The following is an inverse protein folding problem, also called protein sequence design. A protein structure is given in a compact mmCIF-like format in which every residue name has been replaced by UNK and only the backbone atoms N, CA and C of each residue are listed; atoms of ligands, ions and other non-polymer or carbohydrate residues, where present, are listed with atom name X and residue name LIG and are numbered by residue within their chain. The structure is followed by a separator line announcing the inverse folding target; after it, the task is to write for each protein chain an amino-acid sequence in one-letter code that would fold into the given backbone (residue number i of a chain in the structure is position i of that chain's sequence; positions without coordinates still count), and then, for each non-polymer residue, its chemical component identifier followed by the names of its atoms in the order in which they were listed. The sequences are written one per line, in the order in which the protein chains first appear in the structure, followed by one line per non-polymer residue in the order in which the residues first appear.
data_IF_308300390361
#
_entry.id   IF_308300390361
#
_cell.length_a   1.000
_cell.length_b   1.000
_cell.length_c   1.000
_cell.angle_alpha   90.00
_cell.angle_beta   90.00
_cell.angle_gamma   90.00
#
_symmetry.space_group_name_H-M   'P 1'
#
loop_
_entity.id
_entity.type
_entity.pdbx_description
1 polymer ?
#
# COMPACT_ATOMS: atom_id res chain seq x y z
N UNK A 1 -10.75 -12.14 15.12
CA UNK A 1 -11.47 -11.47 15.48
C UNK A 1 -11.82 -10.84 14.35
N UNK A 2 -11.03 -10.25 13.26
CA UNK A 2 -11.64 -9.40 12.38
C UNK A 2 -12.34 -10.70 11.12
N UNK A 3 -11.93 -12.34 10.68
CA UNK A 3 -12.46 -12.85 9.92
C UNK A 3 -13.80 -13.36 10.47
N UNK A 4 -13.99 -13.49 12.06
CA UNK A 4 -15.86 -13.62 12.62
C UNK A 4 -16.28 -12.10 12.19
N UNK A 5 -15.99 -11.16 12.17
CA UNK A 5 -16.88 -9.96 12.61
C UNK A 5 -16.87 -9.85 10.81
N UNK A 6 -16.14 -10.23 9.51
CA UNK A 6 -16.75 -10.05 8.54
C UNK A 6 -17.90 -11.08 8.47
N UNK A 7 -18.03 -12.28 8.88
CA UNK A 7 -19.16 -13.17 8.49
C UNK A 7 -20.17 -12.92 9.21
N UNK A 8 -19.81 -11.84 10.44
CA UNK A 8 -21.23 -11.73 11.22
C UNK A 8 -21.56 -10.61 10.25
N UNK A 9 -20.89 -9.71 9.43
CA UNK A 9 -21.23 -8.55 8.71
C UNK A 9 -22.35 -9.61 7.30
N UNK A 10 -22.09 -10.63 7.21
CA UNK A 10 -22.84 -11.72 5.74
C UNK A 10 -21.95 -11.95 5.12
N UNK A 11 -20.44 -11.33 4.72
CA UNK A 11 -19.74 -11.49 3.87
C UNK A 11 -19.53 -13.24 3.68
N UNK A 12 -19.76 -13.27 2.19
CA UNK A 12 -19.50 -14.50 1.90
C UNK A 12 -18.20 -15.26 1.04
N UNK A 13 -17.32 -14.12 0.82
CA UNK A 13 -16.61 -14.35 -0.54
C UNK A 13 -15.41 -15.28 0.18
N UNK A 14 -14.85 -16.03 -0.42
CA UNK A 14 -13.82 -16.16 -0.52
C UNK A 14 -12.34 -15.65 0.21
N UNK A 15 -11.67 -16.07 1.43
CA UNK A 15 -10.40 -15.26 1.91
C UNK A 15 -9.33 -16.18 1.73
N UNK A 16 -8.18 -15.24 1.48
CA UNK A 16 -6.75 -15.78 1.61
C UNK A 16 -6.39 -15.01 2.82
N UNK A 17 -5.64 -15.77 4.23
CA UNK A 17 -4.64 -15.35 4.77
C UNK A 17 -3.50 -15.20 4.29
N UNK A 18 -2.57 -14.50 4.26
CA UNK A 18 -1.46 -14.13 3.86
C UNK A 18 0.25 -14.59 4.53
N UNK A 19 0.92 -15.40 4.34
CA UNK A 19 1.92 -14.88 5.65
C UNK A 19 3.17 -14.95 5.21
N UNK A 20 4.68 -14.08 5.27
CA UNK A 20 5.98 -14.34 5.32
C UNK A 20 7.06 -15.27 5.33
N UNK A 21 7.11 -16.30 5.29
CA UNK A 21 7.98 -17.56 5.64
C UNK A 21 7.59 -17.82 7.26
N UNK A 22 6.06 -18.45 6.87
CA UNK A 22 5.70 -18.91 7.96
C UNK A 22 5.34 -18.53 9.23
N UNK A 23 5.81 -17.17 9.24
CA UNK A 23 5.23 -16.26 10.77
C UNK A 23 3.96 -16.56 12.01
N UNK A 24 3.16 -17.27 11.31
CA UNK A 24 2.02 -17.94 11.92
C UNK A 24 2.17 -19.37 12.45
N UNK A 25 2.04 -19.09 14.16
CA UNK A 25 2.56 -20.64 14.71
C UNK A 25 1.19 -21.50 14.43
N UNK A 26 1.76 -23.00 14.68
CA UNK A 26 0.47 -24.05 14.53
C UNK A 26 -0.29 -24.17 14.87
N UNK A 27 -1.42 -23.48 15.97
CA UNK A 27 -2.04 -23.03 16.42
C UNK A 27 -3.09 -22.25 15.86
N UNK A 28 -2.26 -20.63 15.40
CA UNK A 28 -3.36 -20.03 14.99
C UNK A 28 -3.75 -20.49 13.38
N UNK A 29 -2.64 -21.16 12.92
CA UNK A 29 -2.86 -21.53 11.51
C UNK A 29 -3.73 -22.53 11.47
N UNK A 30 -4.12 -23.64 12.61
CA UNK A 30 -5.40 -24.29 12.76
C UNK A 30 -6.51 -24.00 13.16
N UNK A 31 -6.42 -23.10 13.56
CA UNK A 31 -7.42 -21.97 14.10
C UNK A 31 -7.72 -21.77 12.11
N UNK A 32 -7.09 -20.89 11.75
CA UNK A 32 -7.85 -20.61 10.31
C UNK A 32 -8.15 -21.67 9.75
N UNK A 33 -7.40 -22.68 9.43
CA UNK A 33 -7.91 -23.88 8.41
C UNK A 33 -9.22 -24.26 8.78
N UNK A 34 -9.84 -24.06 9.81
CA UNK A 34 -11.23 -24.46 10.54
C UNK A 34 -12.30 -24.06 9.55
N UNK A 35 -11.72 -22.29 9.39
CA UNK A 35 -12.88 -21.23 8.98
C UNK A 35 -12.54 -22.25 7.41
N UNK A 36 -14.51 -21.89 7.53
CA UNK A 36 -14.62 -22.29 5.75
C UNK A 36 -14.66 -20.83 5.20
N UNK A 37 -14.57 -21.35 3.80
CA UNK A 37 -13.99 -20.74 2.98
C UNK A 37 -12.61 -19.27 3.14
N UNK A 38 -11.92 -19.63 3.99
CA UNK A 38 -10.55 -19.68 4.04
C UNK A 38 -9.49 -20.53 3.22
N UNK A 39 -8.45 -19.71 2.89
CA UNK A 39 -6.94 -20.26 2.57
C UNK A 39 -6.02 -19.84 3.23
N UNK A 40 -5.09 -20.40 3.71
CA UNK A 40 -3.60 -20.03 3.97
C UNK A 40 -2.70 -20.00 2.70
N UNK A 41 -2.15 -18.90 2.59
CA UNK A 41 -1.25 -18.51 1.59
C UNK A 41 0.39 -18.09 2.56
N UNK A 42 1.32 -18.62 1.71
CA UNK A 42 2.81 -18.36 2.32
C UNK A 42 3.40 -17.95 0.97
N UNK A 43 4.37 -16.39 0.93
CA UNK A 43 5.15 -16.33 0.18
C UNK A 43 6.00 -17.14 0.09
N UNK A 44 6.85 -18.04 0.37
CA UNK A 44 7.50 -19.07 0.66
C UNK A 44 7.11 -19.78 -0.71
N UNK A 45 5.99 -20.32 -1.00
CA UNK A 45 6.06 -20.43 -2.09
C UNK A 45 5.96 -20.25 -3.33
N UNK A 46 6.44 -19.03 -3.38
CA UNK A 46 6.58 -18.05 -4.29
C UNK A 46 7.81 -17.04 -5.18
N UNK A 47 8.58 -17.03 -3.55
CA UNK A 47 9.63 -16.12 -4.10
C UNK A 47 10.68 -16.87 -2.35
N UNK A 48 12.17 -16.59 -3.43
CA UNK A 48 13.17 -17.20 -2.82
C UNK A 48 13.72 -16.43 -1.18
N UNK A 49 13.74 -14.88 -1.72
CA UNK A 49 14.19 -14.26 -0.18
C UNK A 49 12.86 -13.80 0.47
N UNK A 50 11.92 -14.83 0.91
CA UNK A 50 11.16 -13.87 1.81
C UNK A 50 11.17 -13.27 3.28
N UNK A 51 12.33 -12.99 3.77
CA UNK A 51 12.92 -12.17 4.60
C UNK A 51 12.62 -10.47 3.83
N UNK A 52 12.87 -10.44 2.49
CA UNK A 52 12.74 -9.33 2.15
C UNK A 52 11.21 -8.43 1.64
N UNK A 53 10.34 -9.91 2.43
CA UNK A 53 8.93 -9.46 1.78
C UNK A 53 7.92 -9.11 3.44
N UNK A 54 8.78 -9.34 4.46
CA UNK A 54 8.47 -8.98 5.70
C UNK A 54 7.49 -7.99 6.11
N UNK A 55 6.51 -7.90 6.98
CA UNK A 55 5.95 -6.85 7.12
C UNK A 55 4.68 -6.16 6.24
N UNK A 56 4.86 -4.76 5.97
CA UNK A 56 3.64 -4.73 5.35
C UNK A 56 4.59 -4.58 3.72
N UNK A 57 5.54 -4.60 3.76
CA UNK A 57 5.93 -5.66 1.87
C UNK A 57 5.29 -6.19 1.06
N UNK A 58 4.82 -7.13 2.43
CA UNK A 58 4.04 -8.50 1.90
C UNK A 58 3.03 -7.91 0.67
N UNK A 59 2.14 -7.28 1.25
CA UNK A 59 1.36 -6.37 0.41
C UNK A 59 1.28 -6.24 -1.30
N UNK A 60 3.02 -5.78 -1.42
CA UNK A 60 3.19 -5.38 -2.77
C UNK A 60 2.87 -6.99 -3.65
N UNK A 61 3.54 -7.88 -2.94
CA UNK A 61 3.25 -9.46 -3.75
C UNK A 61 2.31 -9.96 -3.67
N UNK A 62 1.62 -9.96 -2.67
CA UNK A 62 0.16 -11.00 -2.86
C UNK A 62 -0.82 -10.37 -3.94
N UNK A 63 -1.01 -9.23 -4.86
CA UNK A 63 -2.10 -9.49 -6.05
C UNK A 63 -1.16 -9.95 -7.18
N UNK A 64 0.13 -10.63 -6.92
CA UNK A 64 0.77 -10.68 -8.25
C UNK A 64 0.60 -12.39 -8.03
N UNK A 65 0.41 -12.62 -6.58
CA UNK A 65 0.42 -14.55 -6.86
C UNK A 65 -1.32 -14.71 -6.13
N UNK A 66 -1.60 -14.08 -5.51
CA UNK A 66 -3.39 -14.46 -5.17
C UNK A 66 -4.33 -14.98 -6.52
N UNK A 67 -4.92 -16.51 -6.28
CA UNK A 67 -5.90 -17.03 -6.80
C UNK A 67 -7.20 -16.13 -7.26
N UNK A 68 -7.38 -14.81 -6.97
CA UNK A 68 -8.58 -14.24 -7.03
C UNK A 68 -7.87 -12.93 -8.49
N UNK A 69 -8.83 -13.00 -9.29
CA UNK A 69 -8.80 -11.79 -9.97
C UNK A 69 -9.13 -10.40 -9.59
N UNK A 70 -10.54 -10.69 -8.92
CA UNK A 70 -10.91 -9.69 -8.23
C UNK A 70 -10.58 -9.28 -6.34
N UNK A 71 -9.97 -8.61 -6.12
CA UNK A 71 -9.49 -8.46 -4.58
C UNK A 71 -10.28 -7.20 -4.10
N UNK A 72 -10.04 -7.87 -2.46
CA UNK A 72 -10.15 -6.63 -1.35
C UNK A 72 -8.87 -7.00 -0.91
N UNK A 73 -7.52 -6.11 -0.90
CA UNK A 73 -6.63 -6.69 -0.04
C UNK A 73 -6.91 -5.97 1.47
N UNK A 74 -6.66 -6.28 2.63
CA UNK A 74 -7.51 -5.81 4.09
C UNK A 74 -5.90 -5.91 5.12
N UNK A 75 -5.59 -5.05 5.85
CA UNK A 75 -5.15 -4.86 7.04
C UNK A 75 -5.14 -6.02 7.86
N UNK A 76 -4.20 -6.67 8.50
CA UNK A 76 -5.01 -7.65 9.95
C UNK A 76 -5.65 -6.92 11.67
N UNK A 77 -5.66 -5.38 11.59
CA UNK A 77 -6.17 -4.78 12.15
C UNK A 77 -7.60 -3.72 12.12
N UNK A 78 -7.92 -4.22 10.39
CA UNK A 78 -8.78 -3.58 9.80
C UNK A 78 -10.19 -4.39 10.01
N UNK A 79 -11.05 -3.17 11.09
CA UNK A 79 -12.68 -3.81 11.24
C UNK A 79 -13.45 -3.30 9.77
N UNK A 80 -14.23 -3.43 9.47
CA UNK A 80 -15.48 -3.31 8.46
C UNK A 80 -17.12 -3.15 9.69
N UNK A 81 -17.79 -1.92 9.08
CA UNK A 81 -18.74 -1.97 9.93
C UNK A 81 -20.27 -1.99 9.08
N UNK A 82 -20.06 -2.69 7.39
CA UNK A 82 -20.76 -3.42 6.76
C UNK A 82 -20.09 -4.67 5.84
N UNK A 83 -20.48 -4.94 5.17
CA UNK A 83 -19.92 -6.03 4.51
C UNK A 83 -19.22 -5.21 3.32
N UNK A 84 -18.30 -6.23 3.05
CA UNK A 84 -17.26 -5.12 2.57
C UNK A 84 -17.37 -5.17 0.93
N UNK A 85 -18.63 -6.20 0.40
CA UNK A 85 -19.03 -6.77 -0.59
C UNK A 85 -19.42 -5.52 -1.66
N UNK A 86 -19.80 -4.47 -0.94
CA UNK A 86 -20.13 -2.92 -1.07
C UNK A 86 -19.38 -2.19 -2.22
N UNK A 87 -18.36 -2.46 -1.46
CA UNK A 87 -16.90 -1.43 -2.49
C UNK A 87 -17.21 -2.11 -4.06
N UNK A 88 -16.82 -3.66 -4.31
CA UNK A 88 -17.39 -3.70 -5.42
C UNK A 88 -18.49 -3.20 -6.15
N UNK A 89 -19.38 -2.84 -5.78
CA UNK A 89 -20.44 -1.98 -6.33
C UNK A 89 -20.40 -0.30 -6.73
N UNK A 90 -19.54 0.11 -5.80
CA UNK A 90 -19.22 1.54 -6.08
C UNK A 90 -19.07 2.07 -7.49
N UNK A 91 -19.14 3.06 -7.83
CA UNK A 91 -19.32 3.48 -8.89
C UNK A 91 -18.07 3.70 -9.79
N UNK A 92 -17.17 4.56 -9.10
CA UNK A 92 -15.74 4.08 -9.03
C UNK A 92 -14.44 2.80 -9.73
N UNK A 93 -15.01 1.98 -8.41
CA UNK A 93 -14.77 0.57 -8.89
C UNK A 93 -15.05 0.20 -10.07
N UNK A 94 -16.34 -0.14 -10.10
CA UNK A 94 -16.62 -0.54 -11.35
C UNK A 94 -16.34 0.03 -12.66
N UNK A 95 -16.22 1.36 -12.29
CA UNK A 95 -15.63 2.59 -14.05
C UNK A 95 -14.10 2.04 -14.23
N UNK A 96 -13.02 1.99 -12.76
CA UNK A 96 -11.81 1.74 -13.13
C UNK A 96 -11.39 0.58 -12.88
N UNK A 97 -11.47 -0.30 -11.64
CA UNK A 97 -11.32 -1.68 -11.47
C UNK A 97 -10.21 -1.25 -10.83
N UNK A 98 -10.51 -0.55 -9.96
CA UNK A 98 -9.57 0.23 -8.56
C UNK A 98 -10.07 1.21 -7.89
N UNK A 99 -9.97 0.43 -6.28
CA UNK A 99 -10.04 1.74 -5.28
C UNK A 99 -9.11 1.95 -4.60
N UNK A 100 -9.16 3.02 -3.92
CA UNK A 100 -8.31 3.37 -3.11
C UNK A 100 -8.45 4.59 -1.75
N UNK A 101 -8.14 4.22 -0.70
CA UNK A 101 -9.05 5.59 -0.07
C UNK A 101 -7.77 6.72 0.16
N UNK A 102 -8.10 8.01 0.60
CA UNK A 102 -6.69 8.60 1.01
C UNK A 102 -6.65 8.88 2.02
N UNK A 103 -5.29 9.01 2.09
CA UNK A 103 -4.60 9.78 3.42
C UNK A 103 -4.23 10.89 3.34
N UNK A 104 -5.33 12.49 3.98
CA UNK A 104 -4.97 13.10 3.99
C UNK A 104 -4.43 14.06 5.18
N UNK A 105 -4.03 12.75 6.42
CA UNK A 105 -3.43 13.54 7.43
C UNK A 105 -2.27 14.20 7.55
N UNK A 106 -1.05 13.26 6.32
CA UNK A 106 0.45 13.58 6.74
C UNK A 106 0.26 14.88 5.83
N UNK A 107 1.20 16.23 6.42
CA UNK A 107 1.51 16.94 5.89
C UNK A 107 3.16 17.40 6.38
N UNK A 108 3.56 18.11 5.48
CA UNK A 108 4.85 18.76 5.32
C UNK A 108 5.09 19.52 6.67
N UNK A 109 5.62 19.81 7.68
CA UNK A 109 5.70 20.98 8.53
C UNK A 109 7.08 21.04 7.97
N UNK A 110 8.11 22.48 8.26
CA UNK A 110 9.65 22.67 8.27
C UNK A 110 9.71 23.49 8.92
N UNK A 111 10.24 23.22 10.39
CA UNK A 111 10.89 24.15 11.12
C UNK A 111 11.72 25.29 11.06
N UNK A 112 11.63 26.50 11.70
CA UNK A 112 13.34 27.14 11.49
C UNK A 112 14.03 26.48 12.40
N UNK A 113 15.26 25.86 12.08
CA UNK A 113 16.24 25.30 13.51
C UNK A 113 16.50 26.61 14.55
N UNK A 114 16.18 26.72 15.97
CA UNK A 114 16.47 27.32 17.19
C UNK A 114 17.74 26.20 17.52
N UNK A 115 18.70 26.39 16.67
CA UNK A 115 20.11 26.11 17.62
C UNK A 115 20.01 24.58 17.30
N UNK A 116 21.56 24.82 16.68
CA UNK A 116 22.47 22.93 15.90
C UNK A 116 22.64 22.37 17.46
N UNK A 117 21.83 20.80 16.75
CA UNK A 117 22.20 19.73 17.44
C UNK A 117 22.05 18.12 16.51
N UNK A 118 23.38 17.24 16.51
CA UNK A 118 23.29 16.92 15.30
C UNK A 118 22.32 15.80 14.87
N UNK A 119 21.23 15.75 15.02
CA UNK A 119 19.73 15.39 14.44
C UNK A 119 18.87 16.65 14.52
N UNK A 120 19.21 17.05 13.52
CA UNK A 120 18.01 18.43 13.05
C UNK A 120 16.95 17.68 12.00
N UNK A 121 16.24 17.00 13.01
CA UNK A 121 14.68 16.79 12.05
C UNK A 121 13.84 17.38 11.12
N UNK A 122 14.75 18.75 10.76
CA UNK A 122 13.49 19.54 10.06
C UNK A 122 14.78 19.89 8.66
N UNK A 123 15.93 19.46 8.72
CA UNK A 123 16.92 18.96 7.82
C UNK A 123 16.82 17.71 7.32
N UNK A 124 16.64 16.62 7.83
CA UNK A 124 16.23 15.51 7.50
C UNK A 124 14.99 15.06 6.56
N UNK A 125 13.87 15.89 6.99
CA UNK A 125 12.37 15.84 6.51
C UNK A 125 12.50 16.84 5.07
N UNK A 126 13.38 17.92 5.18
CA UNK A 126 13.80 18.86 3.91
C UNK A 126 14.59 17.88 2.80
N UNK A 127 16.04 17.12 3.31
CA UNK A 127 16.49 15.96 3.01
C UNK A 127 15.58 15.11 1.78
N UNK A 128 15.14 14.84 2.55
CA UNK A 128 13.62 13.82 2.36
C UNK A 128 12.50 14.06 1.15
N UNK A 129 12.34 15.31 1.25
CA UNK A 129 11.32 16.03 0.65
C UNK A 129 11.50 16.62 -0.60
N UNK A 130 13.16 16.45 -1.02
CA UNK A 130 14.06 17.34 -1.53
C UNK A 130 14.09 16.10 -2.81
N UNK A 131 14.84 14.99 -2.05
CA UNK A 131 15.37 13.74 -2.56
C UNK A 131 13.97 12.57 -3.34
N UNK A 132 12.62 12.81 -2.73
CA UNK A 132 11.16 12.27 -2.81
C UNK A 132 11.40 13.19 -4.23
N UNK A 133 11.26 14.33 -4.43
CA UNK A 133 10.93 15.46 -5.42
C UNK A 133 11.67 14.85 -6.69
N UNK A 134 13.17 14.85 -6.77
CA UNK A 134 13.91 14.07 -7.66
C UNK A 134 13.59 12.92 -7.86
N UNK A 135 13.44 11.73 -7.28
CA UNK A 135 12.93 10.68 -7.31
C UNK A 135 11.50 10.62 -8.46
N UNK A 136 10.94 10.85 -7.64
CA UNK A 136 9.38 11.01 -8.69
C UNK A 136 9.67 11.62 -9.83
N UNK A 137 10.17 13.06 -10.32
CA UNK A 137 10.14 13.42 -11.62
C UNK A 137 11.56 12.18 -12.07
N UNK A 138 12.27 11.48 -11.61
CA UNK A 138 12.76 10.46 -12.40
C UNK A 138 11.85 9.35 -12.98
N UNK A 139 11.08 8.68 -12.07
CA UNK A 139 10.04 8.21 -12.05
C UNK A 139 9.02 8.14 -13.09
N UNK A 140 8.40 9.08 -13.01
CA UNK A 140 7.44 9.59 -13.67
C UNK A 140 7.54 10.39 -14.67
N UNK A 141 8.43 11.07 -14.77
CA UNK A 141 9.18 12.10 -15.86
C UNK A 141 9.07 13.65 -15.60
N UNK A 142 9.80 14.19 -16.10
CA UNK A 142 9.87 15.47 -15.91
C UNK A 142 8.73 16.66 -15.79
N UNK A 143 7.61 16.22 -16.71
CA UNK A 143 6.55 17.06 -16.30
C UNK A 143 5.70 16.47 -15.76
N UNK A 144 4.48 16.89 -14.99
CA UNK A 144 3.61 16.06 -14.06
C UNK A 144 3.04 15.67 -14.90
N UNK A 145 2.44 14.27 -14.81
CA UNK A 145 1.53 13.06 -15.60
C UNK A 145 -0.32 13.77 -15.08
N UNK A 146 -0.74 13.54 -15.69
CA UNK A 146 -2.42 14.15 -15.70
C UNK A 146 -3.17 12.89 -14.41
N UNK A 147 -2.13 11.58 -14.41
CA UNK A 147 -2.99 10.92 -13.65
C UNK A 147 -2.35 11.33 -11.71
N UNK A 148 -1.22 11.97 -11.91
CA UNK A 148 -0.69 12.69 -10.45
C UNK A 148 -1.88 13.16 -9.97
N UNK A 149 -2.02 13.26 -8.59
CA UNK A 149 -3.17 13.92 -7.73
C UNK A 149 -2.63 15.51 -7.59
N UNK A 150 -3.72 16.34 -7.58
CA UNK A 150 -3.15 17.99 -7.58
C UNK A 150 -2.37 18.34 -5.99
N UNK A 151 -2.51 17.45 -4.94
CA UNK A 151 -2.15 17.84 -3.45
C UNK A 151 -0.74 17.64 -4.01
N UNK A 152 -0.18 16.80 -4.46
CA UNK A 152 1.36 16.31 -5.22
C UNK A 152 1.94 16.86 -6.28
N UNK A 153 1.38 18.31 -6.89
CA UNK A 153 1.98 19.35 -7.90
C UNK A 153 3.00 19.94 -7.27
N UNK A 154 3.11 20.02 -6.20
CA UNK A 154 4.64 20.44 -5.48
C UNK A 154 5.54 19.78 -5.88
N UNK A 155 5.55 18.95 -6.08
CA UNK A 155 6.84 17.91 -6.73
C UNK A 155 7.45 18.32 -7.56
N UNK A 156 6.49 19.43 -8.39
CA UNK A 156 6.76 19.57 -9.98
C UNK A 156 7.66 21.15 -9.92
N UNK A 157 6.74 21.30 -8.54
CA UNK A 157 7.30 22.80 -8.24
C UNK A 157 9.45 23.21 -7.91
N UNK A 158 9.74 24.39 -8.19
CA UNK A 158 11.17 24.50 -7.85
C UNK A 158 10.93 24.73 -6.05
N UNK A 159 9.68 25.73 -5.79
CA UNK A 159 9.77 26.15 -4.33
C UNK A 159 9.91 24.98 -3.15
N UNK A 160 10.27 25.16 -1.97
CA UNK A 160 9.35 24.21 -0.83
C UNK A 160 8.20 25.18 -0.72
N UNK A 161 6.90 24.17 -0.81
CA UNK A 161 5.67 24.19 -0.38
C UNK A 161 5.70 24.01 0.63
N UNK A 162 4.97 24.58 1.85
CA UNK A 162 4.94 24.20 3.18
C UNK A 162 3.45 23.65 3.41
N UNK A 163 3.43 22.91 4.20
CA UNK A 163 1.58 22.50 4.59
C UNK A 163 1.60 21.50 3.43
N UNK A 164 2.23 21.11 2.38
CA UNK A 164 1.54 20.47 1.41
C UNK A 164 1.31 19.19 1.63
N UNK A 165 0.61 18.08 0.95
CA UNK A 165 0.80 16.41 1.55
C UNK A 165 1.32 15.46 1.19
N UNK A 166 1.51 15.04 2.30
CA UNK A 166 3.12 14.24 2.22
C UNK A 166 2.63 12.57 1.10
N UNK A 167 1.62 12.18 2.60
CA UNK A 167 1.15 10.38 1.83
C UNK A 167 -0.43 10.99 1.31
N UNK A 168 -0.63 10.40 -0.12
CA UNK A 168 -2.07 10.60 -0.60
C UNK A 168 -2.99 9.22 -0.47
N UNK A 169 -2.56 8.41 -0.38
CA UNK A 169 -3.13 6.95 -0.34
C UNK A 169 -3.29 6.74 1.10
N UNK A 170 -3.65 5.72 1.58
CA UNK A 170 -3.71 4.90 2.45
C UNK A 170 -4.01 3.19 2.22
N UNK A 171 -3.16 2.34 2.49
CA UNK A 171 -2.69 0.91 2.04
C UNK A 171 -3.35 -0.15 2.90
N UNK A 172 -4.72 0.30 3.87
CA UNK A 172 -5.26 -0.65 4.55
C UNK A 172 -6.14 -1.05 4.05
N UNK A 173 -6.60 -0.66 3.46
CA UNK A 173 -7.76 -1.28 2.06
C UNK A 173 -7.54 -1.27 0.96
N UNK A 174 -7.41 -2.16 -0.12
CA UNK A 174 -6.83 -1.81 -1.87
C UNK A 174 -7.83 -3.10 -2.06
N UNK A 175 -8.65 -1.96 -3.35
CA UNK A 175 -9.62 -2.95 -4.32
C UNK A 175 -8.77 -2.49 -5.25
N UNK A 176 -8.76 -3.94 -6.15
CA UNK A 176 -8.25 -4.25 -7.52
C UNK A 176 -8.99 -5.42 -8.50
N UNK A 177 -8.90 -5.21 -9.50
CA UNK A 177 -9.34 -6.01 -10.47
C UNK A 177 -7.58 -6.15 -11.89
N UNK A 178 -7.72 -7.48 -11.13
CA UNK A 178 -5.86 -7.66 -11.79
C UNK A 178 -6.13 -8.00 -13.37
N UNK A 179 -7.32 -8.37 -13.84
CA UNK A 179 -7.58 -8.60 -15.08
C UNK A 179 -7.25 -7.34 -16.19
N UNK A 180 -7.68 -5.98 -15.33
CA UNK A 180 -7.89 -4.77 -16.26
C UNK A 180 -6.35 -3.89 -15.87
N UNK A 181 -5.94 -4.45 -14.83
CA UNK A 181 -4.42 -3.87 -14.06
C UNK A 181 -3.16 -4.89 -14.53
N UNK A 182 -3.08 -5.55 -15.40
CA UNK A 182 -1.90 -5.95 -15.45
C UNK A 182 0.02 -4.98 -15.17
N UNK A 183 0.18 -4.48 -15.90
CA UNK A 183 0.97 -3.19 -15.85
C UNK A 183 1.18 -3.14 -14.31
N UNK A 184 0.12 -2.31 -13.36
CA UNK A 184 0.32 -2.50 -12.17
C UNK A 184 0.50 -3.32 -11.40
N UNK A 185 -0.17 -4.15 -11.87
CA UNK A 185 0.47 -5.33 -11.05
C UNK A 185 2.07 -5.94 -10.78
N UNK A 186 2.27 -5.92 -11.96
CA UNK A 186 3.72 -5.88 -12.29
C UNK A 186 4.60 -4.63 -11.51
N UNK A 187 4.07 -3.72 -11.79
CA UNK A 187 5.07 -2.54 -11.46
C UNK A 187 4.76 -2.38 -9.90
N UNK A 188 3.62 -2.65 -9.27
CA UNK A 188 3.61 -2.48 -7.63
C UNK A 188 4.70 -3.59 -7.22
N UNK A 189 4.39 -5.36 -7.71
CA UNK A 189 5.62 -6.20 -7.24
C UNK A 189 7.22 -5.70 -7.73
N UNK A 190 7.51 -4.97 -8.41
CA UNK A 190 8.68 -4.51 -8.82
C UNK A 190 9.35 -3.25 -7.58
N UNK A 191 8.15 -2.30 -7.51
CA UNK A 191 8.67 -1.17 -6.47
C UNK A 191 9.17 -1.76 -4.83
N UNK A 192 8.12 -2.82 -4.95
CA UNK A 192 8.28 -3.42 -3.63
C UNK A 192 8.99 -4.46 -3.17
N UNK A 193 9.98 -5.34 -4.50
CA UNK A 193 11.06 -5.67 -4.78
C UNK A 193 12.39 -4.65 -4.96
N UNK A 194 12.17 -3.61 -5.20
CA UNK A 194 13.45 -3.18 -5.06
C UNK A 194 13.46 -1.71 -3.93
N UNK A 195 12.56 -2.44 -2.82
CA UNK A 195 12.60 -1.60 -1.21
C UNK A 195 13.48 -0.92 -0.96
N UNK A 196 15.05 -1.51 -0.68
CA UNK A 196 15.90 -0.69 -0.59
C UNK A 196 16.35 0.70 -1.43
N UNK A 197 15.26 0.64 -2.60
CA UNK A 197 15.30 2.05 -3.04
C UNK A 197 14.40 3.04 -3.03
N UNK A 198 13.31 1.88 -3.15
CA UNK A 198 12.17 2.41 -3.40
C UNK A 198 11.29 3.05 -1.96
N UNK A 199 12.16 2.80 -0.70
CA UNK A 199 11.19 3.06 0.53
C UNK A 199 12.54 4.22 1.35
N UNK A 200 13.26 4.98 0.61
CA UNK A 200 13.89 5.44 0.76
C UNK A 200 13.47 6.71 0.66
N UNK A 201 12.13 6.65 -0.08
CA UNK A 201 10.98 8.43 -0.94
C UNK A 201 10.16 8.03 -0.59
N UNK A 202 8.90 7.06 -0.30
CA UNK A 202 7.88 6.51 0.05
C UNK A 202 7.63 5.72 1.67
N UNK A 203 7.02 6.55 2.16
CA UNK A 203 6.39 5.34 3.39
C UNK A 203 6.16 4.32 3.19
N UNK A 204 6.51 3.02 3.37
CA UNK A 204 6.46 1.89 2.73
C UNK A 204 5.99 1.53 1.86
N UNK A 205 5.20 0.34 1.79
CA UNK A 205 4.37 0.03 0.70
C UNK A 205 3.27 1.23 0.09
N UNK A 206 2.63 2.03 0.89
CA UNK A 206 1.74 2.67 0.67
C UNK A 206 1.11 3.59 -0.73
N UNK A 207 2.36 4.04 -0.96
CA UNK A 207 2.07 4.93 -2.38
C UNK A 207 2.81 4.11 -3.21
N UNK A 208 3.07 2.93 -3.45
CA UNK A 208 3.09 1.95 -4.11
C UNK A 208 2.45 1.37 -5.14
N UNK A 209 1.18 1.33 -4.53
CA UNK A 209 -0.43 1.32 -5.00
C UNK A 209 -0.66 2.72 -5.82
N UNK A 210 -0.60 3.32 -5.70
CA UNK A 210 -0.61 4.25 -6.77
C UNK A 210 0.66 5.07 -7.89
N UNK A 211 1.67 4.77 -7.54
CA UNK A 211 2.32 5.14 -8.33
C UNK A 211 3.30 3.69 -9.30
N UNK A 212 2.43 2.35 -8.89
CA UNK A 212 2.62 1.23 -10.35
C UNK A 212 1.45 1.53 -11.16
#
# INVERSE_FOLDING_TARGET
EQLADLRALGCRLPVEVWESGRELDAQRRRMVSRLSGVRMRDLADFVVDTEAWRGWQIKGAIPRFTDFDELILIDGDIGFALNPEVLFRTANYRATGTYFFRDEQSKWRFFADEGSSLRCKSCNDHRFYRSRKRWLRGLLGATMPPSVPQEWAYHWEEATVENSTKEVMDSGVVLLDRRRHPGLIANLFELNANRSVTYKYVYGDKETFWLA
#
